data_IF_582808585162
#
_entry.id   IF_582808585162
#
_cell.length_a   1.000
_cell.length_b   1.000
_cell.length_c   1.000
_cell.angle_alpha   90.00
_cell.angle_beta   90.00
_cell.angle_gamma   90.00
#
_symmetry.space_group_name_H-M   'P 1'
#
loop_
_entity.id
_entity.type
_entity.pdbx_description
1 polymer ?
#
# COMPACT_ATOMS: atom_id res chain seq x y z
N UNK A 1 9.02 5.40 -49.83
CA UNK A 1 9.69 5.60 -48.47
C UNK A 1 8.93 5.90 -46.96
N UNK A 2 7.89 6.74 -48.22
CA UNK A 2 6.86 7.61 -46.91
C UNK A 2 6.19 6.56 -46.44
N UNK A 3 5.50 5.53 -47.00
CA UNK A 3 5.30 4.75 -46.55
C UNK A 3 5.74 3.71 -45.60
N UNK A 4 7.34 3.41 -45.23
CA UNK A 4 7.81 2.72 -44.36
C UNK A 4 7.99 3.45 -42.89
N UNK A 5 8.16 4.88 -43.18
CA UNK A 5 8.15 5.78 -42.32
C UNK A 5 7.15 6.05 -41.17
N UNK A 6 6.06 5.94 -42.01
CA UNK A 6 4.69 5.58 -41.49
C UNK A 6 5.26 4.59 -40.26
N UNK A 7 5.27 3.17 -40.82
CA UNK A 7 5.14 1.96 -40.40
C UNK A 7 5.92 1.93 -39.27
N UNK A 8 7.16 2.46 -38.88
CA UNK A 8 8.25 2.86 -38.10
C UNK A 8 7.42 4.04 -37.15
N UNK A 9 6.82 4.79 -37.09
CA UNK A 9 6.48 5.55 -35.98
C UNK A 9 5.19 4.64 -35.66
N UNK A 10 4.54 3.94 -35.66
CA UNK A 10 2.90 2.98 -35.34
C UNK A 10 3.73 2.26 -34.03
N UNK A 11 5.15 1.63 -34.52
CA UNK A 11 5.86 0.57 -33.55
C UNK A 11 6.85 1.51 -32.31
N UNK A 12 6.40 2.26 -32.09
CA UNK A 12 6.81 3.04 -31.02
C UNK A 12 5.87 3.76 -29.99
N UNK A 13 4.71 3.36 -30.53
CA UNK A 13 3.19 3.56 -29.33
C UNK A 13 2.94 2.33 -28.40
N UNK A 14 4.20 1.35 -28.98
CA UNK A 14 3.32 -0.19 -28.11
C UNK A 14 4.14 -0.26 -26.76
N UNK A 15 4.99 0.81 -26.35
CA UNK A 15 6.07 0.66 -25.08
C UNK A 15 5.00 1.46 -24.02
N UNK A 16 3.83 0.13 -23.71
CA UNK A 16 3.43 0.60 -22.51
C UNK A 16 3.85 -0.12 -21.40
N UNK A 17 4.84 0.85 -21.00
CA UNK A 17 5.71 -0.01 -19.41
C UNK A 17 4.34 -0.09 -18.21
N UNK A 18 3.86 -1.08 -18.12
CA UNK A 18 3.40 -1.63 -17.49
C UNK A 18 4.19 -1.75 -16.23
N UNK A 19 4.39 -1.56 -15.25
CA UNK A 19 5.02 -1.51 -13.68
C UNK A 19 4.68 -2.68 -13.39
N UNK A 20 5.39 -3.65 -13.57
CA UNK A 20 5.37 -5.36 -13.14
C UNK A 20 4.94 -5.13 -11.67
N UNK A 21 3.93 -6.07 -10.52
CA UNK A 21 4.24 -6.06 -9.32
C UNK A 21 3.21 -7.34 -9.37
N UNK A 22 4.24 -7.53 -8.23
CA UNK A 22 4.17 -9.05 -7.07
C UNK A 22 3.01 -9.09 -6.31
N UNK A 23 1.90 -8.43 -5.97
CA UNK A 23 1.20 -8.09 -4.73
C UNK A 23 0.97 -9.23 -3.90
N UNK A 24 0.64 -10.64 -4.65
CA UNK A 24 0.12 -11.90 -3.75
C UNK A 24 1.65 -12.03 -2.83
N UNK A 25 2.54 -11.90 -3.26
CA UNK A 25 3.83 -11.98 -2.64
C UNK A 25 3.88 -11.22 -0.70
N UNK A 26 3.25 -10.21 -1.05
CA UNK A 26 2.94 -9.64 0.07
C UNK A 26 1.84 -9.64 1.04
N UNK A 27 1.05 -10.52 0.73
CA UNK A 27 -0.51 -10.79 1.26
C UNK A 27 -0.22 -11.35 2.83
N UNK A 28 0.98 -12.00 3.17
CA UNK A 28 1.05 -12.84 4.41
C UNK A 28 2.40 -11.92 4.31
N UNK A 29 3.11 -12.01 5.90
CA UNK A 29 4.45 -12.33 6.22
C UNK A 29 4.75 -11.05 7.49
N UNK A 30 5.90 -11.18 7.96
CA UNK A 30 6.59 -9.97 8.68
C UNK A 30 7.04 -9.07 7.82
N UNK A 31 6.92 -7.55 7.93
CA UNK A 31 7.21 -6.25 7.64
C UNK A 31 8.02 -5.18 8.80
N UNK A 32 8.62 -4.52 7.80
CA UNK A 32 9.21 -3.28 8.63
C UNK A 32 9.21 -2.01 7.76
N UNK A 33 8.39 -0.97 8.21
CA UNK A 33 8.40 0.69 7.81
C UNK A 33 8.92 1.43 8.89
N UNK A 34 9.74 2.67 8.31
CA UNK A 34 10.16 3.59 8.99
C UNK A 34 8.98 4.62 9.16
N UNK A 35 8.99 5.36 9.99
CA UNK A 35 8.49 6.41 10.57
C UNK A 35 8.68 7.66 10.83
N UNK A 36 8.62 8.56 11.11
CA UNK A 36 8.84 10.00 12.29
C UNK A 36 8.42 10.33 12.81
N UNK A 37 8.86 10.88 14.23
CA UNK A 37 8.35 11.54 14.97
C UNK A 37 8.94 12.58 15.50
N UNK A 38 8.46 14.16 15.32
CA UNK A 38 9.19 15.27 16.02
C UNK A 38 10.44 14.99 14.79
N UNK A 39 10.38 14.90 13.91
CA UNK A 39 11.97 14.82 12.95
C UNK A 39 12.62 13.71 12.85
N UNK A 40 12.64 12.73 14.21
CA UNK A 40 12.96 11.80 14.40
C UNK A 40 12.68 10.17 14.27
N UNK A 41 13.48 9.74 13.01
CA UNK A 41 13.12 8.41 12.16
C UNK A 41 13.72 7.34 12.88
N UNK A 42 12.24 6.35 13.43
CA UNK A 42 12.06 5.39 13.73
C UNK A 42 11.37 4.31 12.87
N UNK A 43 12.05 2.97 13.36
CA UNK A 43 11.47 1.76 12.86
C UNK A 43 10.23 1.13 13.19
N UNK A 44 9.19 0.66 12.50
CA UNK A 44 7.86 -0.03 13.59
C UNK A 44 8.00 -1.77 12.14
N UNK A 45 7.60 -2.72 12.59
CA UNK A 45 7.51 -4.09 12.31
C UNK A 45 5.56 -3.95 12.26
N UNK A 46 5.35 -4.79 11.25
CA UNK A 46 3.48 -5.53 11.26
C UNK A 46 3.84 -6.67 10.90
N UNK A 47 3.13 -7.69 11.26
CA UNK A 47 2.73 -8.76 10.93
C UNK A 47 1.31 -9.21 9.93
N UNK A 48 1.59 -9.42 9.23
CA UNK A 48 0.13 -9.33 8.23
C UNK A 48 -0.04 -11.18 7.88
N UNK A 49 -1.44 -11.78 8.58
CA UNK A 49 -2.26 -12.63 7.93
C UNK A 49 -2.78 -12.47 7.18
N UNK A 50 -4.06 -13.69 6.60
CA UNK A 50 -4.84 -13.60 5.51
C UNK A 50 -5.72 -12.60 5.89
N UNK A 51 -5.97 -12.64 7.47
CA UNK A 51 -7.38 -11.24 7.34
C UNK A 51 -6.95 -10.57 9.18
N UNK A 52 -5.64 -10.39 9.07
CA UNK A 52 -5.33 -9.09 10.31
C UNK A 52 -4.01 -8.69 9.92
N UNK A 53 -3.62 -7.75 10.54
CA UNK A 53 -2.40 -6.90 10.27
C UNK A 53 -1.89 -6.38 12.18
N UNK A 54 -1.17 -6.99 12.58
CA UNK A 54 -0.67 -6.21 13.92
C UNK A 54 0.69 -5.59 13.50
N UNK A 55 0.09 -4.12 14.23
CA UNK A 55 1.51 -3.23 14.26
C UNK A 55 2.06 -2.85 15.54
N UNK A 56 3.12 -2.86 15.58
CA UNK A 56 4.17 -3.12 16.51
C UNK A 56 5.19 -1.51 16.66
N UNK A 57 4.77 -0.63 17.02
CA UNK A 57 5.58 0.74 17.04
C UNK A 57 5.67 0.96 18.25
N UNK A 58 6.84 2.03 18.75
CA UNK A 58 6.49 2.97 20.01
C UNK A 58 6.11 1.89 21.90
N UNK A 59 6.52 0.37 21.67
CA UNK A 59 6.00 -0.35 22.82
C UNK A 59 4.60 -0.34 22.75
N UNK A 60 3.78 -0.04 21.84
CA UNK A 60 2.14 -0.43 21.78
C UNK A 60 2.01 -1.23 20.71
N UNK A 61 1.07 -2.13 20.43
CA UNK A 61 0.67 -3.24 19.70
C UNK A 61 -0.80 -2.55 18.96
N UNK A 62 -0.74 -2.12 17.89
CA UNK A 62 -2.49 -2.29 17.35
C UNK A 62 -2.77 -3.21 16.40
N UNK A 63 -4.05 -4.13 16.39
CA UNK A 63 -4.42 -4.99 15.07
C UNK A 63 -5.52 -4.29 14.53
N UNK A 64 -5.31 -4.42 13.28
CA UNK A 64 -6.80 -4.38 12.25
C UNK A 64 -7.01 -5.63 11.48
N UNK A 65 -8.37 -5.61 11.47
CA UNK A 65 -8.76 -6.26 10.35
C UNK A 65 -8.19 -6.21 8.45
N UNK A 66 -7.86 -7.27 8.04
CA UNK A 66 -7.43 -7.15 6.78
C UNK A 66 -8.74 -7.45 5.81
N UNK A 67 -8.69 -7.26 4.61
CA UNK A 67 -9.88 -7.64 3.61
C UNK A 67 -9.30 -6.85 2.10
N UNK A 68 -9.06 -8.70 1.64
CA UNK A 68 -8.51 -8.11 0.06
C UNK A 68 -9.70 -7.97 -0.53
N UNK A 69 -9.71 -7.06 -1.40
CA UNK A 69 -10.32 -6.86 -2.97
C UNK A 69 -9.87 -7.48 -4.07
N UNK A 70 -8.77 -7.72 -3.92
CA UNK A 70 -7.70 -7.64 -5.49
C UNK A 70 -6.26 -8.17 -4.89
N UNK A 71 -5.59 -8.65 -5.60
CA UNK A 71 -3.98 -8.64 -5.52
C UNK A 71 -3.49 -7.17 -4.49
N UNK A 72 -3.85 -6.42 -5.11
CA UNK A 72 -2.80 -4.82 -5.17
C UNK A 72 -3.53 -4.22 -4.35
N UNK A 73 -4.98 -4.47 -3.55
CA UNK A 73 -5.45 -3.51 -2.72
C UNK A 73 -6.73 -4.20 -1.88
N UNK A 74 -6.73 -3.47 -0.45
CA UNK A 74 -7.11 -4.53 0.39
C UNK A 74 -7.61 -3.36 1.47
N UNK A 75 -8.46 -3.52 2.46
CA UNK A 75 -9.21 -2.87 2.95
C UNK A 75 -8.44 -3.26 4.75
N UNK A 76 -7.91 -2.19 5.61
CA UNK A 76 -8.08 -2.06 7.06
C UNK A 76 -8.91 -1.30 8.07
N UNK A 77 -9.52 -1.91 8.58
CA UNK A 77 -10.46 -1.33 9.74
C UNK A 77 -9.50 -1.91 11.75
N UNK A 78 -9.60 -0.80 11.75
CA UNK A 78 -8.99 -0.74 13.47
C UNK A 78 -10.23 -2.07 14.11
N UNK A 79 -9.90 -3.15 14.98
CA UNK A 79 -10.55 -3.84 15.54
C UNK A 79 -10.90 -3.26 17.34
N UNK A 80 -10.15 -2.56 17.52
CA UNK A 80 -10.14 -1.70 19.44
C UNK A 80 -10.14 -0.29 18.76
N UNK A 81 -11.15 0.34 17.92
CA UNK A 81 -10.85 2.09 17.66
C UNK A 81 -11.13 2.78 19.15
N UNK A 82 -10.29 3.63 19.54
CA UNK A 82 -10.46 4.49 20.71
C UNK A 82 -11.30 5.81 20.46
N UNK A 83 -11.39 6.05 19.28
CA UNK A 83 -12.14 7.30 19.22
C UNK A 83 -13.01 7.44 17.09
N UNK A 84 -13.41 8.00 17.28
CA UNK A 84 -14.22 8.39 15.80
C UNK A 84 -13.38 8.24 14.83
N UNK A 85 -12.52 9.26 14.86
CA UNK A 85 -11.61 8.76 13.59
C UNK A 85 -10.98 7.54 13.34
N UNK A 86 -10.80 6.56 14.29
CA UNK A 86 -9.68 5.09 14.21
C UNK A 86 -10.99 4.05 13.88
N UNK A 87 -12.30 4.30 14.10
CA UNK A 87 -13.59 3.56 13.11
C UNK A 87 -13.49 3.47 11.73
N UNK A 88 -13.14 4.28 11.02
CA UNK A 88 -13.03 4.60 9.12
C UNK A 88 -12.42 3.40 8.78
N UNK A 89 -12.98 2.54 8.32
CA UNK A 89 -11.51 1.94 7.55
C UNK A 89 -10.83 2.53 5.99
N UNK A 90 -9.67 2.20 6.29
CA UNK A 90 -8.69 2.57 5.14
C UNK A 90 -8.37 1.60 3.90
N UNK A 91 -8.66 2.49 2.96
CA UNK A 91 -8.28 1.51 1.55
C UNK A 91 -6.55 1.51 1.53
N UNK A 92 -5.66 0.49 1.15
CA UNK A 92 -4.56 0.52 0.90
C UNK A 92 -4.52 -0.17 -0.17
N UNK A 93 -3.38 0.26 -1.40
CA UNK A 93 -2.88 0.06 -2.64
C UNK A 93 -1.64 -0.09 -3.03
N UNK A 94 -1.01 -1.07 -3.79
CA UNK A 94 0.07 -1.17 -4.02
C UNK A 94 0.32 -0.81 -5.40
N UNK A 95 0.92 0.19 -4.93
CA UNK A 95 1.76 0.94 -6.34
C UNK A 95 3.10 0.36 -7.00
N UNK A 96 3.94 -0.36 -6.37
CA UNK A 96 5.11 -1.08 -6.72
C UNK A 96 5.46 -2.12 -6.11
N UNK A 97 6.10 -3.37 -6.74
CA UNK A 97 6.63 -4.30 -6.18
C UNK A 97 8.16 -4.49 -6.37
N UNK A 98 9.15 -4.82 -5.24
CA UNK A 98 10.41 -5.34 -5.58
C UNK A 98 11.00 -6.21 -4.93
N UNK A 99 11.65 -6.98 -5.21
CA UNK A 99 12.06 -8.41 -4.72
C UNK A 99 11.95 -9.10 -3.06
N UNK A 100 11.74 -7.41 -2.31
CA UNK A 100 11.61 -7.72 -0.66
C UNK A 100 10.69 -7.00 -0.11
N UNK A 101 10.15 -5.93 -1.11
CA UNK A 101 9.61 -4.54 -0.66
C UNK A 101 8.48 -4.30 -1.87
N UNK A 102 7.67 -3.26 -0.93
CA UNK A 102 6.42 -2.67 -1.81
C UNK A 102 6.35 -1.34 -1.26
N UNK A 103 5.78 -0.69 -2.34
CA UNK A 103 5.42 0.68 -2.34
C UNK A 103 3.79 1.06 -2.42
N UNK A 104 2.93 1.90 -1.68
CA UNK A 104 1.72 1.83 -1.29
C UNK A 104 1.72 3.10 -1.12
N UNK A 105 0.46 3.66 -1.54
CA UNK A 105 -0.53 4.80 -1.35
C UNK A 105 -2.08 4.17 -0.06
N UNK A 106 -2.02 4.59 0.80
CA UNK A 106 -3.43 4.86 1.52
C UNK A 106 -4.30 6.21 1.75
N UNK A 107 -5.36 5.82 1.99
CA UNK A 107 -6.65 6.75 2.22
C UNK A 107 -7.70 6.27 2.17
N UNK A 108 -8.69 7.03 3.29
CA UNK A 108 -10.13 6.61 3.84
C UNK A 108 -11.00 5.68 3.12
N UNK A 109 -11.33 4.74 3.24
CA UNK A 109 -12.29 4.05 2.24
C UNK A 109 -13.68 4.34 1.80
N UNK A 110 -13.95 5.47 2.76
CA UNK A 110 -15.24 6.30 2.55
C UNK A 110 -15.19 7.28 2.45
N UNK A 111 -15.78 7.79 0.86
CA UNK A 111 -15.42 9.02 0.58
C UNK A 111 -16.60 10.03 1.23
N UNK A 112 -15.62 10.93 1.92
CA UNK A 112 -16.76 12.13 2.41
C UNK A 112 -16.68 13.82 1.39
N UNK A 113 -18.07 13.82 1.18
CA UNK A 113 -18.14 14.58 0.01
C UNK A 113 -17.88 16.26 0.62
N UNK A 114 -17.55 16.40 1.77
CA UNK A 114 -17.52 17.96 2.24
C UNK A 114 -15.91 17.68 2.84
N UNK A 115 -15.12 16.85 2.23
CA UNK A 115 -13.36 16.23 2.87
C UNK A 115 -12.49 16.30 1.58
N UNK A 116 -11.27 17.10 1.69
CA UNK A 116 -10.26 16.90 0.53
C UNK A 116 -9.32 15.83 0.56
N UNK A 117 -10.17 14.87 -0.20
CA UNK A 117 -9.19 13.46 0.01
C UNK A 117 -7.62 13.69 0.15
N UNK A 118 -7.38 13.21 1.30
CA UNK A 118 -5.65 12.94 1.46
C UNK A 118 -5.39 11.71 1.24
N UNK A 119 -4.40 11.46 0.30
CA UNK A 119 -3.55 10.47 -0.20
C UNK A 119 -2.62 10.24 0.71
N UNK A 120 -2.45 9.34 1.23
CA UNK A 120 -0.44 9.17 1.66
C UNK A 120 0.19 8.32 1.09
N UNK A 121 1.53 7.87 1.68
CA UNK A 121 2.34 6.88 0.60
C UNK A 121 3.43 6.42 1.97
N UNK A 122 3.72 5.42 1.31
CA UNK A 122 4.67 4.43 2.37
C UNK A 122 5.34 3.62 1.40
N UNK A 123 6.49 2.95 2.11
CA UNK A 123 6.99 1.91 2.18
C UNK A 123 7.35 1.12 2.62
N UNK A 124 7.08 -1.12 2.49
CA UNK A 124 7.61 -1.75 3.90
C UNK A 124 8.48 -2.63 2.64
N UNK A 125 8.67 -3.24 3.76
CA UNK A 125 9.95 -4.29 3.97
C UNK A 125 9.96 -5.60 4.00
N UNK A 126 9.56 -6.60 3.33
CA UNK A 126 9.43 -7.83 3.88
C UNK A 126 10.73 -8.69 4.58
N UNK A 127 10.89 -8.85 5.95
CA UNK A 127 11.63 -9.63 6.62
C UNK A 127 11.69 -11.43 6.69
N UNK A 128 10.23 -11.53 6.81
CA UNK A 128 10.08 -13.37 6.19
C UNK A 128 9.13 -13.50 6.36
#
# INVERSE_FOLDING_TARGET
>A
MQKFLLLLLTLLCLSCFQTERHCSDFKTGTFQFDYAVDGIEKTGTFVRTETLNIDYYENKVDSASVRWINDCEFIQKKINPKNKSEENAIHFKILSTTKDSYTFEYQLAVKDAFKKKRIEKGTAKKIK
#
